data_IF_729464091917
#
_entry.id   IF_729464091917
#
_cell.length_a   1.000
_cell.length_b   1.000
_cell.length_c   1.000
_cell.angle_alpha   90.00
_cell.angle_beta   90.00
_cell.angle_gamma   90.00
#
_symmetry.space_group_name_H-M   'P 1'
#
loop_
_entity.id
_entity.type
_entity.pdbx_description
1 polymer ?
#
# COMPACT_ATOMS: atom_id res chain seq x y z
N UNK A 1 -15.88 -13.66 -2.42
CA UNK A 1 -14.04 -14.08 -2.19
C UNK A 1 -13.32 -13.20 -1.92
N UNK A 2 -12.68 -12.45 -1.32
CA UNK A 2 -12.50 -12.31 -0.05
C UNK A 2 -13.82 -11.13 0.76
N UNK A 3 -15.16 -11.46 1.74
CA UNK A 3 -16.01 -11.00 2.63
C UNK A 3 -15.43 -10.27 3.14
N UNK A 4 -15.78 -9.27 3.31
CA UNK A 4 -15.15 -7.77 4.52
C UNK A 4 -14.91 -8.37 6.01
N UNK A 5 -15.77 -9.36 6.10
CA UNK A 5 -15.87 -10.05 7.45
C UNK A 5 -14.71 -10.88 7.69
N UNK A 6 -14.02 -11.83 6.75
CA UNK A 6 -12.74 -12.70 6.82
C UNK A 6 -11.66 -11.61 7.14
N UNK A 7 -11.52 -10.13 6.17
CA UNK A 7 -10.66 -9.74 6.42
C UNK A 7 -10.50 -9.04 7.78
N UNK A 8 -11.70 -8.89 8.40
CA UNK A 8 -12.04 -8.18 9.68
C UNK A 8 -11.04 -8.92 10.94
N UNK A 9 -11.47 -10.58 10.49
CA UNK A 9 -11.23 -11.53 11.18
C UNK A 9 -9.19 -11.53 11.14
N UNK A 10 -9.06 -11.66 10.04
CA UNK A 10 -7.75 -11.85 10.00
C UNK A 10 -6.80 -10.87 10.74
N UNK A 11 -7.39 -9.59 10.32
CA UNK A 11 -7.01 -8.52 11.21
C UNK A 11 -6.72 -8.32 12.83
N UNK A 12 -7.91 -8.91 13.03
CA UNK A 12 -8.11 -8.95 14.30
C UNK A 12 -6.83 -10.04 14.83
N UNK A 13 -6.76 -11.04 14.06
CA UNK A 13 -5.67 -12.19 14.45
C UNK A 13 -4.48 -11.69 14.38
N UNK A 14 -3.95 -10.55 13.77
CA UNK A 14 -2.45 -9.76 14.02
C UNK A 14 -2.52 -10.18 12.71
N UNK A 15 -3.18 -10.61 11.20
CA UNK A 15 -2.36 -10.78 9.73
C UNK A 15 -1.60 -9.51 9.40
N UNK A 16 -0.42 -9.83 9.00
CA UNK A 16 0.61 -8.63 8.67
C UNK A 16 -0.07 -8.37 7.12
N UNK A 17 -1.08 -6.55 7.63
CA UNK A 17 -1.57 -6.11 6.59
C UNK A 17 -0.73 -5.56 5.55
N UNK A 18 0.50 -5.04 5.85
CA UNK A 18 1.25 -5.40 4.47
C UNK A 18 2.19 -6.56 3.84
N UNK A 19 1.57 -7.40 4.39
CA UNK A 19 1.75 -8.75 3.30
C UNK A 19 2.01 -9.03 1.84
N UNK A 20 3.36 -9.41 1.52
CA UNK A 20 3.26 -9.28 0.12
C UNK A 20 3.47 -10.29 -0.57
N UNK A 21 3.07 -10.71 -1.81
CA UNK A 21 2.84 -11.99 -2.71
C UNK A 21 4.23 -12.03 -3.34
N UNK A 22 4.26 -12.90 -4.20
CA UNK A 22 5.33 -13.38 -5.21
C UNK A 22 6.01 -12.14 -6.14
N UNK A 23 4.59 -11.23 -6.59
CA UNK A 23 5.05 -10.14 -7.50
C UNK A 23 5.34 -8.74 -6.39
N UNK A 24 5.33 -9.23 -5.26
CA UNK A 24 5.33 -7.72 -4.62
C UNK A 24 4.14 -6.82 -4.06
N UNK A 25 3.02 -7.62 -4.56
CA UNK A 25 1.83 -7.12 -4.50
C UNK A 25 1.10 -7.19 -2.91
N UNK A 26 0.98 -5.90 -2.12
CA UNK A 26 0.19 -5.84 -0.98
C UNK A 26 -1.16 -6.07 -1.34
N UNK A 27 -1.46 -6.83 -0.33
CA UNK A 27 -3.08 -6.57 0.01
C UNK A 27 -4.01 -5.18 -1.18
N UNK A 28 -3.60 -4.29 -0.50
CA UNK A 28 -4.13 -2.82 -1.16
C UNK A 28 -3.69 -2.99 -2.52
N UNK A 29 -2.97 -3.39 -3.41
CA UNK A 29 -2.43 -3.57 -4.72
C UNK A 29 -3.63 -4.60 -5.46
N UNK A 30 -3.69 -5.87 -4.74
CA UNK A 30 -4.57 -6.94 -5.00
C UNK A 30 -5.97 -6.46 -5.08
N UNK A 31 -6.70 -5.74 -4.15
CA UNK A 31 -7.80 -5.33 -4.21
C UNK A 31 -8.23 -3.98 -5.00
N UNK A 32 -7.39 -2.89 -5.42
CA UNK A 32 -7.42 -2.49 -6.30
C UNK A 32 -7.36 -2.83 -7.56
N UNK A 33 -6.88 -3.81 -7.96
CA UNK A 33 -6.95 -4.23 -9.11
C UNK A 33 -8.64 -5.06 -9.83
N UNK A 34 -9.20 -5.68 -8.89
CA UNK A 34 -10.55 -5.73 -8.86
C UNK A 34 -11.67 -4.76 -9.29
N UNK A 35 -12.31 -5.07 -10.32
CA UNK A 35 -12.98 -4.84 -11.46
C UNK A 35 -14.62 -4.68 -10.78
N UNK A 36 -14.62 -5.65 -10.35
CA UNK A 36 -16.26 -6.05 -9.76
C UNK A 36 -16.41 -5.65 -8.31
N UNK A 37 -17.69 -5.67 -7.73
CA UNK A 37 -18.18 -4.82 -6.93
C UNK A 37 -17.76 -3.90 -5.97
N UNK A 38 -17.63 -2.60 -6.38
CA UNK A 38 -16.46 -1.44 -6.72
C UNK A 38 -17.44 -1.06 -4.63
N UNK A 39 -18.48 -1.24 -4.22
CA UNK A 39 -18.51 -0.46 -3.10
C UNK A 39 -18.06 -1.58 -1.89
N UNK A 40 -18.43 -3.35 -2.44
CA UNK A 40 -17.08 -3.98 -0.99
C UNK A 40 -15.68 -3.62 -1.42
N UNK A 41 -15.21 -2.71 -2.84
CA UNK A 41 -13.71 -3.04 -2.73
C UNK A 41 -13.09 -1.74 -1.76
N UNK A 42 -13.97 -0.59 -2.07
CA UNK A 42 -14.23 0.56 -1.38
C UNK A 42 -14.26 0.23 0.05
N UNK A 43 -14.94 -0.38 0.60
CA UNK A 43 -15.32 -0.84 2.11
C UNK A 43 -13.76 -1.63 2.57
N UNK A 44 -13.57 -2.59 1.80
CA UNK A 44 -12.10 -3.16 1.89
C UNK A 44 -10.95 -2.92 2.40
N UNK A 45 -11.08 -0.87 1.29
CA UNK A 45 -9.71 -0.58 1.43
C UNK A 45 -9.81 0.49 2.21
N UNK A 46 -11.02 0.59 2.71
CA UNK A 46 -11.42 1.87 4.50
C UNK A 46 -10.88 0.92 5.16
N UNK A 47 -11.18 -0.83 5.55
CA UNK A 47 -10.77 -1.53 6.58
C UNK A 47 -9.33 -1.75 6.49
N UNK A 48 -8.50 -1.83 5.58
CA UNK A 48 -7.36 -2.36 4.96
C UNK A 48 -6.49 -1.21 5.86
N UNK A 49 -7.06 0.52 5.04
CA UNK A 49 -6.18 1.69 5.60
C UNK A 49 -6.46 2.12 7.26
N UNK A 50 -7.77 2.02 7.69
CA UNK A 50 -8.13 2.74 8.47
C UNK A 50 -7.90 1.32 10.19
N UNK A 51 -8.14 0.58 9.74
CA UNK A 51 -8.41 -0.44 10.89
C UNK A 51 -6.85 -1.15 10.95
N UNK A 52 -6.73 -1.46 9.55
CA UNK A 52 -5.31 -2.51 9.43
C UNK A 52 -4.23 -1.53 9.52
N UNK A 53 -4.01 -0.42 8.86
CA UNK A 53 -2.90 0.25 9.08
C UNK A 53 -2.21 -0.04 7.83
N UNK A 54 -2.96 -0.59 6.86
CA UNK A 54 -1.94 -0.78 5.82
C UNK A 54 -1.75 0.85 4.69
N UNK A 55 -0.19 0.35 4.57
CA UNK A 55 0.63 1.58 3.55
C UNK A 55 0.24 1.68 2.42
N UNK A 56 -0.58 2.48 1.86
CA UNK A 56 -0.96 2.87 0.72
C UNK A 56 0.15 3.44 -0.44
N UNK A 57 1.43 3.53 0.00
CA UNK A 57 2.64 4.21 -1.01
C UNK A 57 3.45 3.20 -1.12
N UNK A 58 3.16 1.66 -0.81
CA UNK A 58 4.01 0.39 -0.99
C UNK A 58 4.15 0.23 -2.81
N UNK A 59 5.44 -0.21 -3.17
CA UNK A 59 5.46 -0.23 -4.56
C UNK A 59 5.53 -2.08 -4.45
N UNK A 60 4.92 -2.22 -6.01
CA UNK A 60 4.90 -3.86 -6.09
C UNK A 60 6.44 -4.25 -7.21
N UNK A 61 6.75 -5.07 -7.86
CA UNK A 61 7.79 -5.32 -8.30
C UNK A 61 7.97 -4.29 -10.29
N UNK A 62 6.89 -3.93 -9.82
CA UNK A 62 6.62 -3.40 -11.54
C UNK A 62 6.72 -1.69 -11.20
N UNK A 63 7.18 -1.52 -9.97
CA UNK A 63 7.16 -0.25 -9.08
C UNK A 63 6.31 0.47 -9.17
N UNK A 64 4.96 0.49 -9.05
CA UNK A 64 3.48 0.53 -9.32
C UNK A 64 3.07 0.81 -7.68
N UNK A 65 2.58 1.60 -6.89
CA UNK A 65 1.67 1.83 -5.86
C UNK A 65 0.20 1.37 -6.23
N UNK A 66 -0.26 0.92 -5.43
CA UNK A 66 -1.50 0.45 -5.44
C UNK A 66 -2.99 1.40 -5.89
N UNK A 67 -2.29 2.40 -6.35
CA UNK A 67 -2.83 3.78 -6.32
C UNK A 67 -3.11 3.62 -8.18
N UNK A 68 -1.69 3.15 -8.31
CA UNK A 68 -1.29 3.07 -10.44
C UNK A 68 -1.59 1.61 -10.94
N UNK A 69 -2.11 0.96 -9.87
CA UNK A 69 -2.50 -0.25 -10.30
C UNK A 69 -3.50 -0.31 -10.08
N UNK A 70 -4.78 0.53 -9.73
CA UNK A 70 -6.56 0.49 -9.38
C UNK A 70 -6.62 0.09 -10.89
N UNK A 71 -8.23 -0.05 -10.69
CA UNK A 71 -8.40 -1.07 -12.35
C UNK A 71 -9.25 0.46 -12.90
N UNK A 72 -9.89 0.96 -12.06
CA UNK A 72 -10.54 2.34 -12.08
C UNK A 72 -10.80 3.36 -11.52
N UNK A 73 -11.26 4.33 -12.03
CA UNK A 73 -11.00 6.01 -11.36
C UNK A 73 -11.68 5.95 -10.18
N UNK A 74 -13.06 5.38 -9.55
CA UNK A 74 -13.03 5.57 -8.30
C UNK A 74 -12.74 5.50 -7.43
N UNK A 75 -11.97 3.94 -7.54
CA UNK A 75 -11.10 3.33 -6.66
C UNK A 75 -9.63 4.18 -6.37
N UNK A 76 -9.18 4.92 -7.57
CA UNK A 76 -8.18 5.32 -8.03
C UNK A 76 -8.26 6.70 -6.55
N UNK A 77 -9.55 7.49 -6.83
CA UNK A 77 -9.98 8.86 -5.99
C UNK A 77 -9.86 8.50 -4.61
N UNK A 78 -10.77 7.05 -4.15
CA UNK A 78 -10.63 7.01 -3.13
C UNK A 78 -9.28 6.55 -2.37
N UNK A 79 -8.11 5.73 -3.04
CA UNK A 79 -7.00 5.62 -2.90
C UNK A 79 -6.13 7.00 -2.62
N UNK A 80 -6.27 7.84 -3.02
CA UNK A 80 -5.75 9.00 -3.27
C UNK A 80 -6.38 9.91 -2.15
N UNK A 81 -7.49 9.92 -1.50
CA UNK A 81 -7.90 10.05 -0.47
C UNK A 81 -7.43 10.07 0.71
N UNK A 82 -6.77 8.78 1.01
CA UNK A 82 -6.06 7.28 2.11
C UNK A 82 -4.65 8.03 1.83
N UNK A 83 -4.12 8.41 0.65
CA UNK A 83 -2.67 8.97 0.73
C UNK A 83 -2.58 10.06 0.64
N UNK A 84 -3.63 10.75 1.17
CA UNK A 84 -3.62 12.20 1.63
C UNK A 84 -3.18 12.89 2.90
N UNK A 85 -2.20 13.52 3.09
CA UNK A 85 -1.11 14.39 3.23
C UNK A 85 0.15 13.36 3.31
N UNK A 86 0.71 13.45 2.67
CA UNK A 86 2.21 12.34 2.54
C UNK A 86 2.88 13.24 4.02
N UNK A 87 2.56 11.69 4.34
CA UNK A 87 3.97 12.31 5.73
C UNK A 87 5.31 12.43 5.17
N UNK A 88 5.39 13.32 5.89
CA UNK A 88 6.66 13.61 5.12
C UNK A 88 8.08 13.05 4.85
N UNK A 89 8.25 11.66 5.41
CA UNK A 89 9.17 10.28 5.63
C UNK A 89 8.47 9.53 3.86
N UNK A 90 7.33 9.56 3.68
CA UNK A 90 7.12 8.56 2.49
C UNK A 90 7.42 9.74 1.33
N UNK A 91 7.36 10.86 1.82
CA UNK A 91 7.34 12.01 0.17
C UNK A 91 8.97 11.92 0.03
N UNK A 92 9.61 12.03 1.14
CA UNK A 92 11.35 12.01 1.54
C UNK A 92 11.52 10.50 0.77
N UNK A 93 10.79 9.40 1.02
CA UNK A 93 11.21 7.99 0.57
C UNK A 93 10.77 7.95 -0.84
N UNK A 94 9.68 8.31 -1.54
CA UNK A 94 9.46 8.70 -2.84
C UNK A 94 10.49 9.51 -3.21
N UNK A 95 10.76 10.32 -2.93
CA UNK A 95 12.18 11.38 -3.85
C UNK A 95 13.18 11.19 -3.83
N UNK A 96 13.99 10.30 -2.90
CA UNK A 96 15.18 9.34 -2.78
C UNK A 96 15.01 8.15 -3.86
N UNK A 97 14.08 7.71 -4.30
CA UNK A 97 13.94 6.09 -4.74
C UNK A 97 13.66 6.90 -6.56
N UNK A 98 13.08 7.38 -6.43
CA UNK A 98 12.33 8.72 -7.97
C UNK A 98 13.76 8.73 -8.80
N UNK A 99 14.43 9.80 -8.15
CA UNK A 99 16.46 10.45 -8.23
C UNK A 99 17.00 9.29 -8.00
N UNK A 100 16.59 7.60 -7.53
CA UNK A 100 17.59 6.97 -7.54
C UNK A 100 18.99 7.41 -6.48
N UNK A 101 18.63 7.77 -5.70
CA UNK A 101 19.65 8.60 -4.69
C UNK A 101 20.57 7.16 -4.18
N UNK A 102 21.54 6.73 -3.83
CA UNK A 102 22.95 6.04 -3.28
C UNK A 102 22.68 6.63 -1.53
N UNK A 103 21.41 5.82 -0.85
CA UNK A 103 21.66 5.82 0.43
C UNK A 103 22.56 4.78 1.20
N UNK A 104 22.86 3.91 0.66
CA UNK A 104 23.59 2.79 1.07
C UNK A 104 24.69 3.06 1.74
N UNK A 105 25.31 3.86 1.65
CA UNK A 105 26.66 4.65 2.37
C UNK A 105 26.63 5.26 3.58
N UNK A 106 25.53 5.77 3.54
CA UNK A 106 25.16 6.94 4.74
C UNK A 106 24.95 5.99 6.08
N UNK A 107 25.32 4.88 6.25
CA UNK A 107 24.99 4.35 7.96
C UNK A 107 23.53 4.34 8.27
N UNK A 108 22.77 4.85 7.39
CA UNK A 108 21.42 4.71 8.14
C UNK A 108 21.07 3.34 8.97
N UNK A 109 20.19 3.59 9.93
CA UNK A 109 19.39 2.46 10.38
C UNK A 109 18.68 1.83 9.62
N UNK A 110 18.31 0.34 10.04
CA UNK A 110 18.20 -0.42 8.87
C UNK A 110 16.41 -0.66 8.77
N UNK A 111 16.27 -0.16 9.83
CA UNK A 111 14.19 0.05 9.92
C UNK A 111 14.38 1.65 8.26
N UNK A 112 15.13 2.35 8.37
CA UNK A 112 14.74 3.68 7.72
C UNK A 112 14.90 3.29 6.17
N UNK A 113 16.25 2.52 6.31
CA UNK A 113 16.57 1.66 4.90
C UNK A 113 15.40 0.87 4.24
N UNK A 114 14.46 0.12 5.16
CA UNK A 114 13.45 -1.13 5.02
C UNK A 114 12.27 -0.01 4.64
N UNK A 115 12.20 1.04 5.47
CA UNK A 115 10.96 1.68 4.83
C UNK A 115 11.41 3.01 3.30
N UNK A 116 12.29 3.04 3.06
CA UNK A 116 12.68 3.71 1.70
C UNK A 116 12.44 2.24 0.52
N UNK A 117 12.93 1.15 0.90
CA UNK A 117 13.49 0.30 0.24
C UNK A 117 11.64 -0.23 -0.46
N UNK A 118 10.26 -0.07 0.83
CA UNK A 118 9.25 -0.10 0.17
C UNK A 118 8.49 1.28 -0.64
N UNK A 119 9.14 2.27 -0.74
CA UNK A 119 8.54 2.94 -1.72
C UNK A 119 9.44 2.58 -3.25
#
# INVERSE_FOLDING_TARGET
YPCHKTIGLLLQCGANVDAIDSERNTPLHLIAQRKHDIENVLFIINLLCDIGGAHPDCVNSQGRTPLEAASNIHVKEHLREKIGVGKLKCLCARFIRQRKIVFQNYRLPLFLVNFIEKH
#
